data_IF_056354537556
#
_entry.id   IF_056354537556
#
_cell.length_a   1.000
_cell.length_b   1.000
_cell.length_c   1.000
_cell.angle_alpha   90.00
_cell.angle_beta   90.00
_cell.angle_gamma   90.00
#
_symmetry.space_group_name_H-M   'P 1'
#
loop_
_entity.id
_entity.type
_entity.pdbx_description
1 polymer ?
#
# COMPACT_ATOMS: atom_id res chain seq x y z
N UNK A 1 -5.69 10.07 36.94
CA UNK A 1 -5.75 8.70 36.41
C UNK A 1 -6.82 8.44 35.92
N UNK A 2 -7.65 8.99 34.94
CA UNK A 2 -9.24 8.49 34.90
C UNK A 2 -9.56 8.39 33.40
N UNK A 3 -8.98 9.42 32.33
CA UNK A 3 -9.39 9.60 31.28
C UNK A 3 -9.00 8.12 30.08
N UNK A 4 -8.69 6.87 31.21
CA UNK A 4 -8.49 5.59 30.84
C UNK A 4 -10.13 4.88 30.06
N UNK A 5 -11.14 6.13 29.97
CA UNK A 5 -12.39 6.23 29.83
C UNK A 5 -12.90 6.16 28.50
N UNK A 6 -11.70 6.88 27.39
CA UNK A 6 -11.84 7.44 26.04
C UNK A 6 -11.02 6.26 24.90
N UNK A 7 -10.52 5.33 25.16
CA UNK A 7 -9.98 4.12 24.41
C UNK A 7 -10.71 2.98 24.54
N UNK A 8 -11.57 2.51 24.94
CA UNK A 8 -12.22 1.62 25.48
C UNK A 8 -13.63 1.73 24.42
N UNK A 9 -13.81 3.22 23.74
CA UNK A 9 -14.75 3.52 22.98
C UNK A 9 -14.48 3.39 21.35
N UNK A 10 -13.00 2.92 21.41
CA UNK A 10 -12.74 2.85 19.87
C UNK A 10 -12.37 1.58 19.55
N UNK A 11 -12.42 0.71 20.22
CA UNK A 11 -11.62 -0.47 19.73
C UNK A 11 -13.20 -1.55 19.84
N UNK A 12 -14.21 -0.68 20.30
CA UNK A 12 -14.98 -1.57 20.02
C UNK A 12 -16.80 -1.33 19.42
N UNK A 13 -16.27 -0.39 18.04
CA UNK A 13 -17.04 0.62 17.07
C UNK A 13 -16.63 0.15 15.87
N UNK A 14 -15.82 -1.21 15.42
CA UNK A 14 -15.91 -2.23 14.30
C UNK A 14 -16.22 -3.09 13.79
N UNK A 15 -17.36 -4.10 14.76
CA UNK A 15 -17.43 -5.27 14.19
C UNK A 15 -17.94 -5.56 12.72
N UNK A 16 -17.22 -6.48 12.78
CA UNK A 16 -17.40 -7.49 11.55
C UNK A 16 -17.78 -7.00 9.95
N UNK A 17 -16.86 -6.58 9.28
CA UNK A 17 -17.18 -6.36 7.70
C UNK A 17 -16.53 -7.45 7.09
N UNK A 18 -16.31 -8.82 7.95
CA UNK A 18 -15.93 -9.84 7.31
C UNK A 18 -16.53 -11.09 6.92
N UNK A 19 -18.20 -10.45 6.78
CA UNK A 19 -18.78 -11.36 6.38
C UNK A 19 -19.42 -11.11 5.12
N UNK A 20 -19.36 -10.65 4.30
CA UNK A 20 -19.78 -10.79 2.49
C UNK A 20 -18.67 -10.81 1.39
N UNK A 21 -17.84 -12.01 1.53
CA UNK A 21 -16.93 -12.25 0.51
C UNK A 21 -17.22 -13.62 -0.32
N UNK A 22 -18.61 -13.56 0.14
CA UNK A 22 -19.17 -14.82 -0.72
C UNK A 22 -19.79 -14.66 -2.36
N UNK A 23 -19.43 -14.94 -2.88
CA UNK A 23 -19.14 -14.69 -4.59
C UNK A 23 -17.87 -13.70 -5.23
N UNK A 24 -17.31 -13.87 -5.04
CA UNK A 24 -16.43 -13.75 -6.13
C UNK A 24 -15.52 -14.70 -7.09
N UNK A 25 -16.35 -14.62 -8.05
CA UNK A 25 -15.96 -15.91 -9.66
C UNK A 25 -14.21 -15.77 -9.18
N UNK A 26 -13.56 -17.15 -9.62
CA UNK A 26 -12.51 -17.10 -9.58
C UNK A 26 -11.43 -16.04 -10.90
N UNK A 27 -12.74 -15.40 -11.85
CA UNK A 27 -12.41 -14.67 -12.68
C UNK A 27 -11.95 -13.01 -11.54
N UNK A 28 -11.45 -13.44 -10.39
CA UNK A 28 -11.37 -11.57 -9.54
C UNK A 28 -9.77 -11.32 -9.07
N UNK A 29 -9.35 -12.55 -9.19
CA UNK A 29 -8.10 -12.46 -8.97
C UNK A 29 -6.89 -11.90 -10.05
N UNK A 30 -6.32 -10.54 -10.01
CA UNK A 30 -5.56 -9.96 -11.26
C UNK A 30 -4.85 -10.97 -12.24
N UNK A 31 -4.25 -11.41 -13.24
CA UNK A 31 -3.38 -11.90 -13.26
C UNK A 31 -1.69 -11.50 -12.95
N UNK A 32 -1.18 -12.61 -12.90
CA UNK A 32 0.60 -12.42 -12.33
C UNK A 32 0.88 -11.75 -13.27
N UNK A 33 1.03 -11.54 -14.87
CA UNK A 33 1.37 -10.58 -15.10
C UNK A 33 1.21 -9.33 -14.74
N UNK A 34 -0.34 -8.81 -14.43
CA UNK A 34 -0.91 -7.73 -13.90
C UNK A 34 -0.01 -6.97 -12.48
N UNK A 35 0.11 -7.98 -11.81
CA UNK A 35 0.62 -7.85 -10.63
C UNK A 35 2.28 -7.76 -10.43
N UNK A 36 2.48 -8.03 -11.07
CA UNK A 36 4.18 -8.00 -11.60
C UNK A 36 4.38 -6.45 -12.27
N UNK A 37 3.45 -6.08 -13.33
CA UNK A 37 3.72 -4.41 -13.53
C UNK A 37 3.30 -3.77 -12.30
N UNK A 38 2.21 -3.88 -11.33
CA UNK A 38 1.94 -3.04 -10.65
C UNK A 38 3.19 -2.89 -9.19
N UNK A 39 4.09 -4.11 -9.29
CA UNK A 39 5.43 -4.56 -8.17
C UNK A 39 6.28 -3.30 -8.75
N UNK A 40 6.61 -3.24 -10.13
CA UNK A 40 7.34 -1.82 -10.56
C UNK A 40 7.30 -0.79 -10.37
N UNK A 41 6.03 -0.74 -9.40
CA UNK A 41 5.81 0.83 -9.39
C UNK A 41 6.56 0.97 -7.55
N UNK A 42 6.80 0.26 -7.02
CA UNK A 42 6.97 -0.41 -5.51
C UNK A 42 8.59 0.09 -5.64
N UNK A 43 9.00 0.83 -4.94
CA UNK A 43 10.61 0.79 -4.49
C UNK A 43 10.97 -0.16 -3.19
N UNK A 44 12.25 -0.13 -3.28
CA UNK A 44 12.73 -1.75 -2.43
C UNK A 44 12.35 -1.26 -0.90
N UNK A 45 12.18 -0.18 -1.01
CA UNK A 45 11.78 0.33 0.93
C UNK A 45 10.67 0.18 0.54
N UNK A 46 9.79 -0.06 -0.27
CA UNK A 46 8.17 -0.48 -0.28
C UNK A 46 7.07 0.65 -0.39
N UNK A 47 8.02 2.06 -0.41
CA UNK A 47 7.24 3.13 -1.05
C UNK A 47 6.53 3.15 -2.47
N UNK A 48 5.52 3.92 -2.92
CA UNK A 48 4.63 3.66 -4.26
C UNK A 48 5.49 5.20 -4.59
N UNK A 49 5.46 5.07 -6.11
CA UNK A 49 6.16 6.09 -7.06
C UNK A 49 4.91 6.46 -7.65
N UNK A 50 4.96 7.87 -7.33
CA UNK A 50 3.87 8.94 -7.56
C UNK A 50 4.01 9.05 -9.01
N UNK A 51 2.80 9.16 -9.69
CA UNK A 51 2.82 9.35 -11.27
C UNK A 51 2.72 10.20 -11.95
N UNK A 52 2.75 11.42 -10.27
CA UNK A 52 3.15 12.81 -11.23
C UNK A 52 4.74 13.27 -11.26
N UNK A 53 5.43 12.70 -10.79
CA UNK A 53 6.78 12.69 -10.49
C UNK A 53 7.05 12.21 -11.76
N UNK A 54 6.44 10.96 -11.56
CA UNK A 54 7.38 10.49 -13.19
C UNK A 54 7.05 10.70 -14.88
N UNK A 55 6.19 11.57 -14.68
CA UNK A 55 5.75 12.90 -15.77
C UNK A 55 6.84 13.51 -16.11
N UNK A 56 7.81 13.67 -15.32
CA UNK A 56 9.09 14.80 -14.90
C UNK A 56 10.47 14.13 -15.19
N UNK A 57 10.81 13.19 -14.54
CA UNK A 57 11.73 12.59 -14.05
C UNK A 57 11.94 10.80 -14.94
N UNK A 58 11.18 10.08 -15.04
CA UNK A 58 10.66 8.91 -15.62
C UNK A 58 10.54 7.56 -14.62
N UNK A 59 10.99 6.70 -14.44
CA UNK A 59 10.59 5.39 -13.66
C UNK A 59 12.33 4.85 -13.47
N UNK A 60 12.43 5.12 -14.12
CA UNK A 60 14.51 4.26 -14.05
C UNK A 60 14.94 5.59 -13.12
N UNK A 61 14.61 6.81 -13.25
CA UNK A 61 15.78 7.93 -12.27
C UNK A 61 14.94 7.70 -11.19
N UNK A 62 13.75 7.48 -10.76
CA UNK A 62 13.39 7.63 -9.59
C UNK A 62 13.68 6.66 -8.28
N UNK A 63 13.82 5.15 -8.89
CA UNK A 63 14.17 4.18 -8.47
C UNK A 63 15.63 3.93 -7.93
N UNK A 64 16.84 4.81 -8.39
CA UNK A 64 18.20 5.15 -7.62
C UNK A 64 17.80 6.32 -6.65
N UNK A 65 16.94 7.37 -6.67
CA UNK A 65 17.36 7.90 -5.68
C UNK A 65 16.82 7.35 -4.30
N UNK A 66 16.26 6.70 -4.34
CA UNK A 66 16.10 6.16 -2.56
C UNK A 66 17.01 5.37 -2.12
N UNK A 67 18.17 4.93 -3.01
CA UNK A 67 19.39 4.75 -2.32
C UNK A 67 20.35 5.50 -1.79
N UNK A 68 20.26 7.00 -2.10
CA UNK A 68 21.21 7.76 -1.54
C UNK A 68 20.87 8.89 -0.22
N UNK A 69 19.85 8.48 0.58
CA UNK A 69 20.30 9.03 1.70
C UNK A 69 20.60 8.18 3.09
N UNK A 70 21.19 6.98 2.70
CA UNK A 70 21.99 6.23 4.20
C UNK A 70 23.46 6.04 4.00
N UNK A 71 23.96 7.15 3.02
CA UNK A 71 25.58 7.00 3.49
C UNK A 71 25.95 8.22 4.27
N UNK A 72 26.90 7.75 5.63
CA UNK A 72 26.79 8.40 6.95
C UNK A 72 27.79 10.01 6.27
#
# INVERSE_FOLDING_TARGET
MIYKANVLFFLLLCPVSSLLAEQQTNESLPSLDFLEFIGEWETEEGEWLDPILLENEGLEEMMTDTKTENEI
#
